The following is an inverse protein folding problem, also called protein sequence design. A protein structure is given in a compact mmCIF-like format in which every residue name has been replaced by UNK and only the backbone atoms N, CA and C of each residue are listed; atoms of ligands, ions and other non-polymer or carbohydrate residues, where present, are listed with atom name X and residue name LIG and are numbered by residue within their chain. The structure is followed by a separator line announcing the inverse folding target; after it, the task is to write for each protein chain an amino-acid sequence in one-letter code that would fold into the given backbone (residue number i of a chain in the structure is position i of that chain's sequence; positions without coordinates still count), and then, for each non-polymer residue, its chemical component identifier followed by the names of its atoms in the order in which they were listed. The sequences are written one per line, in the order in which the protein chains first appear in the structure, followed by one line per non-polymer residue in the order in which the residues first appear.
data_IF_271921396188
#
_entry.id   IF_271921396188
#
_cell.length_a   1.000
_cell.length_b   1.000
_cell.length_c   1.000
_cell.angle_alpha   90.00
_cell.angle_beta   90.00
_cell.angle_gamma   90.00
#
_symmetry.space_group_name_H-M   'P 1'
#
loop_
_entity.id
_entity.type
_entity.pdbx_description
1 polymer ?
#
# COMPACT_ATOMS: atom_id res chain seq x y z
N UNK A 1 42.81 -35.79 7.60
CA UNK A 1 42.18 -34.49 7.17
C UNK A 1 40.80 -34.92 5.85
N UNK A 2 40.39 -35.61 5.96
CA UNK A 2 39.06 -35.65 4.73
C UNK A 2 38.22 -34.40 5.04
N UNK A 3 38.33 -33.72 3.83
CA UNK A 3 37.66 -32.58 3.76
C UNK A 3 36.20 -33.11 2.80
N UNK A 4 35.27 -33.04 3.65
CA UNK A 4 34.11 -33.45 3.10
C UNK A 4 33.58 -32.52 2.22
N UNK A 5 33.10 -33.55 0.51
CA UNK A 5 32.84 -32.45 -0.21
C UNK A 5 32.10 -32.07 -0.06
N UNK A 6 32.28 -30.63 -0.25
CA UNK A 6 31.00 -29.55 -0.28
C UNK A 6 30.09 -29.92 -1.90
N UNK A 7 28.68 -30.36 -1.16
CA UNK A 7 27.52 -30.77 -2.13
C UNK A 7 27.39 -29.27 -2.67
N UNK A 8 26.62 -29.97 -4.05
CA UNK A 8 26.08 -28.69 -5.00
C UNK A 8 25.52 -27.73 -4.19
N UNK A 9 25.02 -27.19 -2.88
CA UNK A 9 24.23 -26.65 -2.21
C UNK A 9 24.88 -26.19 -1.09
N UNK A 10 25.44 -23.75 -1.22
CA UNK A 10 26.10 -23.78 0.21
C UNK A 10 24.64 -23.02 0.74
N UNK A 11 24.58 -23.44 2.29
CA UNK A 11 23.90 -22.70 2.93
C UNK A 11 24.51 -21.33 3.57
N UNK A 12 23.46 -20.15 2.74
CA UNK A 12 23.85 -18.70 3.11
C UNK A 12 22.89 -18.43 4.48
N UNK A 13 23.25 -18.66 5.65
CA UNK A 13 22.41 -18.19 6.71
C UNK A 13 22.68 -16.93 7.16
N UNK A 14 21.93 -15.91 7.97
CA UNK A 14 21.81 -14.64 8.59
C UNK A 14 23.14 -14.07 8.27
N UNK A 15 23.61 -14.85 9.43
CA UNK A 15 25.52 -13.75 9.21
C UNK A 15 25.59 -13.53 7.97
N UNK A 16 25.53 -14.78 7.12
CA UNK A 16 26.18 -14.21 5.70
C UNK A 16 25.32 -13.24 4.69
N UNK A 17 24.32 -13.48 4.88
CA UNK A 17 23.16 -12.67 4.01
C UNK A 17 23.51 -11.02 4.52
N UNK A 18 23.75 -10.66 6.10
CA UNK A 18 23.78 -9.54 6.28
C UNK A 18 25.37 -9.28 6.05
N UNK A 19 26.14 -9.70 5.93
CA UNK A 19 27.54 -9.73 5.61
C UNK A 19 27.59 -9.63 3.83
N UNK A 20 26.48 -10.08 3.18
CA UNK A 20 26.45 -9.05 1.77
C UNK A 20 25.69 -7.75 1.96
N UNK A 21 25.17 -7.50 2.43
CA UNK A 21 24.39 -6.19 2.63
C UNK A 21 25.53 -4.84 2.83
N UNK A 22 26.74 -5.34 3.45
CA UNK A 22 28.11 -4.41 3.34
C UNK A 22 28.18 -3.71 1.85
N UNK A 23 28.09 -4.43 1.02
CA UNK A 23 27.82 -4.01 -0.57
C UNK A 23 26.91 -3.14 -1.00
N UNK A 24 25.68 -3.14 -0.67
CA UNK A 24 24.92 -2.00 -0.43
C UNK A 24 25.66 -0.56 -0.54
N UNK A 25 24.54 0.31 -1.18
CA UNK A 25 24.93 1.57 -0.83
C UNK A 25 25.15 2.85 0.17
N UNK A 26 25.73 3.23 0.60
CA UNK A 26 26.05 3.53 1.81
C UNK A 26 24.86 4.60 2.39
N UNK A 27 24.10 4.83 1.13
CA UNK A 27 22.65 5.13 1.98
C UNK A 27 21.62 4.19 2.48
N UNK A 28 21.70 2.94 1.80
CA UNK A 28 20.90 1.93 2.00
C UNK A 28 20.58 1.31 3.71
N UNK A 29 19.32 1.30 4.23
CA UNK A 29 19.36 0.21 5.61
C UNK A 29 19.70 -0.85 5.83
N UNK A 30 20.80 -1.56 6.90
CA UNK A 30 21.27 -2.51 6.87
C UNK A 30 20.45 -3.29 8.11
N UNK A 31 20.01 -4.44 7.62
CA UNK A 31 19.40 -5.30 9.23
C UNK A 31 19.99 -5.58 10.36
N UNK A 32 21.54 -5.66 9.98
CA UNK A 32 22.46 -5.29 11.41
C UNK A 32 22.23 -4.40 12.03
N UNK A 33 22.26 -3.55 11.52
CA UNK A 33 22.30 -1.98 12.07
C UNK A 33 20.55 -1.63 12.08
N UNK A 34 19.52 -2.39 12.26
CA UNK A 34 18.41 -2.40 12.53
C UNK A 34 18.01 -1.56 13.74
N UNK A 35 17.20 -0.39 14.25
CA UNK A 35 16.92 -0.02 15.53
C UNK A 35 16.35 -0.98 15.91
N UNK A 36 15.89 -2.63 15.45
CA UNK A 36 15.24 -3.59 16.33
C UNK A 36 13.31 -3.45 16.23
N UNK A 37 13.15 -4.33 16.87
CA UNK A 37 11.84 -4.51 17.15
C UNK A 37 11.19 -4.23 18.70
N UNK A 38 9.88 -3.44 18.67
CA UNK A 38 9.52 -3.08 20.04
C UNK A 38 9.36 -4.16 21.14
N UNK A 39 9.25 -6.04 20.84
CA UNK A 39 9.68 -6.65 21.83
C UNK A 39 10.71 -7.48 21.56
N UNK A 40 11.94 -7.62 22.45
CA UNK A 40 12.84 -8.11 21.90
C UNK A 40 12.39 -9.44 21.92
N UNK A 41 12.78 -10.41 20.34
CA UNK A 41 13.15 -11.83 20.21
C UNK A 41 13.94 -12.44 19.51
N UNK A 42 14.22 -13.52 19.60
CA UNK A 42 15.14 -14.42 19.59
C UNK A 42 15.70 -14.24 17.76
N UNK A 43 16.94 -13.80 17.73
CA UNK A 43 17.18 -13.93 16.23
C UNK A 43 17.18 -14.73 15.43
N UNK A 44 16.24 -14.77 14.20
CA UNK A 44 16.48 -15.97 13.05
C UNK A 44 17.91 -16.70 12.87
N UNK A 45 17.75 -17.76 12.44
CA UNK A 45 19.58 -18.46 11.76
C UNK A 45 19.81 -18.14 10.64
N UNK A 46 18.14 -18.22 9.72
CA UNK A 46 18.56 -18.21 8.38
C UNK A 46 18.04 -16.74 7.65
N UNK A 47 16.79 -16.49 8.04
CA UNK A 47 16.58 -14.82 7.77
C UNK A 47 16.76 -14.03 8.58
N UNK A 48 17.42 -12.99 7.95
CA UNK A 48 17.42 -11.17 8.58
C UNK A 48 16.56 -10.70 8.92
N UNK A 49 16.27 -9.16 10.08
CA UNK A 49 15.13 -9.35 10.73
C UNK A 49 14.32 -8.78 9.18
N UNK A 50 14.90 -8.57 8.02
CA UNK A 50 13.65 -7.42 7.37
C UNK A 50 12.90 -8.41 6.25
N UNK A 51 13.59 -10.12 6.04
CA UNK A 51 12.99 -11.03 5.66
C UNK A 51 12.05 -11.53 6.12
N UNK A 52 12.50 -11.62 7.69
CA UNK A 52 11.10 -12.26 8.85
C UNK A 52 10.06 -11.36 8.70
N UNK A 53 10.09 -9.99 8.77
CA UNK A 53 9.30 -9.15 8.56
C UNK A 53 8.09 -9.33 7.45
N UNK A 54 8.38 -8.90 5.99
CA UNK A 54 8.39 -9.25 4.99
C UNK A 54 6.93 -10.42 5.19
N UNK A 55 8.27 -11.52 5.48
CA UNK A 55 6.95 -12.92 5.84
C UNK A 55 5.99 -13.17 6.70
N UNK A 56 6.09 -12.06 8.02
CA UNK A 56 4.96 -11.82 8.93
C UNK A 56 3.92 -11.26 8.27
N UNK A 57 4.31 -9.77 7.73
CA UNK A 57 3.31 -9.07 6.84
C UNK A 57 2.52 -10.14 5.59
N UNK A 58 2.90 -11.15 4.95
CA UNK A 58 2.52 -12.21 3.99
C UNK A 58 1.70 -13.25 4.51
N UNK A 59 1.93 -13.71 5.82
CA UNK A 59 0.88 -14.62 6.63
C UNK A 59 -0.26 -13.90 7.53
N UNK A 60 -0.23 -12.10 7.35
CA UNK A 60 -1.29 -11.50 8.23
C UNK A 60 -2.95 -11.69 7.65
N UNK A 61 -3.61 -11.73 8.58
CA UNK A 61 -5.14 -11.66 7.60
C UNK A 61 -5.65 -10.28 7.06
N UNK A 62 -4.67 -9.58 7.35
CA UNK A 62 -5.01 -8.08 6.75
C UNK A 62 -4.55 -8.07 5.29
N UNK A 63 -3.08 -8.64 5.32
CA UNK A 63 -2.56 -8.46 3.68
C UNK A 63 -3.61 -9.43 2.99
N UNK A 64 -4.18 -10.66 3.99
CA UNK A 64 -5.30 -11.67 2.42
C UNK A 64 -6.51 -11.05 2.31
N UNK A 65 -6.83 -9.75 3.07
CA UNK A 65 -7.79 -9.20 3.04
C UNK A 65 -8.24 -8.60 1.96
N UNK A 66 -6.91 -8.00 1.70
CA UNK A 66 -6.54 -7.20 -0.15
C UNK A 66 -6.98 -7.20 -0.83
N UNK A 67 -7.12 -8.94 -0.98
CA UNK A 67 -7.75 -9.36 -2.20
C UNK A 67 -9.45 -9.08 -2.51
N UNK A 68 -9.85 -8.78 -1.47
CA UNK A 68 -11.09 -8.42 -1.41
C UNK A 68 -11.35 -7.01 -1.07
N UNK A 69 -10.69 -6.01 -1.22
CA UNK A 69 -10.22 -5.01 -0.94
C UNK A 69 -10.53 -4.17 -2.57
N UNK A 70 -10.78 -3.25 -3.21
CA UNK A 70 -11.07 -2.59 -4.02
C UNK A 70 -10.01 -1.59 -3.78
N UNK A 71 -9.10 -1.25 -5.84
CA UNK A 71 -8.23 -0.35 -6.04
C UNK A 71 -9.14 0.40 -6.94
N UNK A 72 -9.76 2.04 -6.29
CA UNK A 72 -10.03 2.52 -7.25
C UNK A 72 -11.51 2.61 -7.55
N UNK A 73 -11.38 1.46 -8.97
CA UNK A 73 -12.61 1.25 -9.33
C UNK A 73 -13.85 0.04 -8.55
N UNK A 74 -14.52 0.84 -8.01
CA UNK A 74 -15.69 -0.36 -7.43
C UNK A 74 -16.35 -0.92 -8.39
N UNK A 75 -16.35 -2.22 -8.00
CA UNK A 75 -17.00 -3.01 -8.82
C UNK A 75 -16.76 -4.54 -8.00
N UNK A 76 -17.94 -4.51 -6.96
CA UNK A 76 -17.34 -6.21 -6.40
C UNK A 76 -17.78 -7.37 -7.47
N UNK A 77 -18.36 -7.09 -8.46
CA UNK A 77 -18.72 -8.69 -9.14
C UNK A 77 -17.86 -8.81 -10.71
N UNK A 78 -16.76 -7.91 -10.73
CA UNK A 78 -16.02 -8.30 -12.40
C UNK A 78 -14.57 -8.22 -11.89
N UNK A 79 -14.59 -9.41 -13.14
CA UNK A 79 -12.83 -10.19 -12.47
C UNK A 79 -11.97 -9.23 -13.42
N UNK A 80 -11.92 -8.59 -14.00
CA UNK A 80 -10.94 -7.85 -14.30
C UNK A 80 -9.98 -6.13 -13.72
N UNK A 81 -10.66 -6.21 -12.64
CA UNK A 81 -9.51 -4.77 -11.97
C UNK A 81 -9.27 -4.75 -10.62
N UNK A 82 -8.13 -4.38 -10.96
CA UNK A 82 -7.16 -4.35 -9.90
C UNK A 82 -7.42 -4.01 -8.54
N UNK A 83 -7.57 -5.48 -7.54
CA UNK A 83 -6.97 -5.22 -6.18
C UNK A 83 -6.66 -4.36 -5.63
N UNK A 84 -6.73 -4.37 -4.44
CA UNK A 84 -5.57 -3.46 -3.87
C UNK A 84 -3.89 -4.34 -3.12
N UNK A 85 -4.60 -6.13 -3.53
CA UNK A 85 -3.68 -6.75 -3.67
C UNK A 85 -2.73 -6.88 -4.93
N UNK A 86 -3.68 -6.77 -5.96
CA UNK A 86 -2.69 -6.68 -7.07
C UNK A 86 -2.19 -5.55 -7.22
N UNK A 87 -2.50 -4.35 -6.73
CA UNK A 87 -2.32 -2.73 -6.60
C UNK A 87 -0.59 -3.26 -5.73
N UNK A 88 -0.56 -3.53 -4.77
CA UNK A 88 0.39 -3.93 -4.07
C UNK A 88 1.74 -5.25 -4.58
N UNK A 89 1.18 -5.82 -5.41
CA UNK A 89 2.56 -6.86 -5.96
C UNK A 89 2.99 -5.71 -6.75
N UNK A 90 2.09 -5.23 -7.82
CA UNK A 90 2.78 -4.34 -8.51
C UNK A 90 4.17 -2.97 -7.83
N UNK A 91 3.41 -2.57 -7.03
CA UNK A 91 4.30 -1.81 -6.18
C UNK A 91 5.36 -2.42 -5.60
N UNK A 92 5.08 -3.54 -4.77
CA UNK A 92 6.08 -4.64 -4.53
C UNK A 92 7.26 -4.70 -5.56
N UNK A 93 6.88 -5.22 -6.73
CA UNK A 93 8.05 -5.32 -8.27
C UNK A 93 8.69 -3.93 -8.50
N UNK A 94 7.63 -2.88 -8.66
CA UNK A 94 8.55 -1.51 -8.61
C UNK A 94 9.83 -0.95 -7.53
N UNK A 95 9.13 -0.92 -6.45
CA UNK A 95 9.92 -0.86 -5.08
C UNK A 95 11.39 -1.87 -5.22
N UNK A 96 11.03 -3.09 -5.05
CA UNK A 96 11.95 -4.38 -5.47
C UNK A 96 13.26 -3.44 -6.58
N UNK A 97 12.56 -3.01 -7.93
CA UNK A 97 13.16 -2.82 -9.09
C UNK A 97 14.39 -1.51 -8.55
N UNK A 98 13.45 -0.56 -7.85
CA UNK A 98 14.14 0.90 -7.37
C UNK A 98 15.18 0.50 -6.84
N UNK A 99 14.63 -0.25 -5.61
CA UNK A 99 16.03 -0.95 -4.32
C UNK A 99 16.92 -0.90 -5.29
N UNK A 100 17.14 -2.42 -6.06
CA UNK A 100 18.32 -3.19 -6.59
C UNK A 100 18.86 -2.16 -7.70
N UNK A 101 18.16 -0.85 -8.40
CA UNK A 101 18.83 -0.24 -9.08
C UNK A 101 20.27 0.39 -8.55
N UNK A 102 19.32 1.06 -7.32
CA UNK A 102 20.15 2.07 -6.13
C UNK A 102 21.18 1.21 -5.37
N UNK A 103 21.38 0.11 -5.57
CA UNK A 103 22.03 -0.59 -4.66
C UNK A 103 21.38 -0.36 -2.91
N UNK A 104 20.05 -0.50 -2.49
CA UNK A 104 19.63 -0.42 -1.17
C UNK A 104 19.02 -1.66 -0.85
N UNK A 105 18.53 -1.82 0.31
CA UNK A 105 18.11 -2.87 0.87
C UNK A 105 16.76 -3.35 0.32
N UNK A 106 16.63 -4.11 -0.32
CA UNK A 106 15.51 -4.95 -1.03
C UNK A 106 14.40 -5.58 -0.71
N UNK A 107 15.31 -6.58 0.40
CA UNK A 107 14.21 -6.94 1.31
C UNK A 107 13.46 -6.11 2.03
N UNK A 108 13.90 -5.00 2.74
CA UNK A 108 13.13 -3.88 3.78
C UNK A 108 12.45 -2.85 2.36
N UNK A 109 12.81 -2.90 1.58
CA UNK A 109 11.42 -2.15 0.22
C UNK A 109 10.34 -3.33 0.34
N UNK A 110 11.00 -4.33 -0.21
CA UNK A 110 9.97 -5.66 -0.61
C UNK A 110 8.54 -5.89 1.10
N UNK A 111 9.28 -6.04 2.12
CA UNK A 111 8.42 -5.77 2.92
C UNK A 111 7.41 -4.44 3.86
N UNK A 112 8.01 -3.42 3.36
CA UNK A 112 7.27 -1.77 3.35
C UNK A 112 6.10 -1.82 2.23
N UNK A 113 6.50 -2.15 0.83
CA UNK A 113 5.66 -2.17 -0.08
C UNK A 113 4.62 -3.33 0.38
N UNK A 114 4.99 -4.66 0.77
CA UNK A 114 3.83 -5.61 1.11
C UNK A 114 2.97 -5.09 2.06
N UNK A 115 3.43 -4.25 3.17
CA UNK A 115 2.78 -3.67 4.05
C UNK A 115 2.05 -2.42 3.95
N UNK A 116 1.68 -1.46 2.82
CA UNK A 116 1.79 -0.07 2.94
C UNK A 116 0.56 0.04 2.78
N UNK A 117 -0.26 -1.03 2.20
CA UNK A 117 -2.06 -0.98 1.95
C UNK A 117 -3.22 -1.88 2.68
N UNK A 118 -2.00 -2.40 3.87
CA UNK A 118 -2.95 -3.46 4.79
C UNK A 118 -3.73 -2.64 5.94
N UNK A 119 -3.90 -0.98 5.73
CA UNK A 119 -4.37 -0.50 6.59
C UNK A 119 -5.93 0.54 5.76
N UNK A 120 -5.88 -0.07 4.84
CA UNK A 120 -7.21 0.54 4.03
C UNK A 120 -8.50 -0.09 4.03
N UNK A 121 -9.67 0.76 4.70
CA UNK A 121 -10.81 0.93 4.34
C UNK A 121 -11.91 0.09 3.86
N UNK A 122 -12.56 -0.39 3.66
CA UNK A 122 -13.58 -0.99 2.45
C UNK A 122 -13.91 0.29 1.33
N UNK A 123 -13.85 -0.17 0.24
CA UNK A 123 -14.04 0.91 -0.54
C UNK A 123 -12.97 1.95 -1.33
N UNK A 124 -12.28 1.70 -0.13
CA UNK A 124 -10.46 2.85 -0.98
C UNK A 124 -11.14 4.01 0.22
N UNK A 125 -10.39 4.96 -0.96
CA UNK A 125 -10.76 6.51 -0.53
C UNK A 125 -12.16 6.82 0.42
N UNK A 126 -13.21 6.45 -0.57
CA UNK A 126 -14.14 6.61 -0.30
C UNK A 126 -14.33 6.20 1.01
N UNK A 127 -14.29 5.38 1.54
CA UNK A 127 -14.09 4.49 3.15
C UNK A 127 -13.42 5.69 3.96
N UNK A 128 -12.30 5.97 3.39
CA UNK A 128 -11.31 6.86 4.62
C UNK A 128 -12.19 8.14 5.05
N UNK A 129 -12.64 8.84 3.78
CA UNK A 129 -13.56 9.95 4.53
C UNK A 129 -14.79 9.64 4.99
N UNK A 130 -15.11 8.52 4.80
CA UNK A 130 -16.11 8.16 5.68
C UNK A 130 -16.25 8.17 7.33
N UNK A 131 -14.85 7.72 7.73
CA UNK A 131 -14.49 7.62 8.94
C UNK A 131 -13.78 8.93 9.24
N UNK A 132 -13.90 10.00 8.75
CA UNK A 132 -13.31 11.31 9.25
C UNK A 132 -14.11 12.11 10.08
N UNK A 133 -15.91 11.90 10.09
CA UNK A 133 -16.18 12.27 11.82
C UNK A 133 -15.89 11.60 12.85
N UNK A 134 -15.56 10.38 13.12
CA UNK A 134 -15.06 9.48 14.41
C UNK A 134 -13.50 9.87 14.45
N UNK A 135 -12.62 10.10 13.92
CA UNK A 135 -11.64 10.36 14.08
C UNK A 135 -10.95 11.61 14.15
N UNK A 136 -10.75 12.08 15.53
CA UNK A 136 -10.07 13.29 15.37
C UNK A 136 -8.81 13.66 14.69
N UNK A 137 -8.83 14.55 14.00
CA UNK A 137 -7.68 15.15 12.94
C UNK A 137 -7.71 14.17 11.76
N UNK A 138 -8.59 13.18 11.53
CA UNK A 138 -9.04 12.51 10.26
C UNK A 138 -8.36 11.46 10.54
N UNK A 139 -9.32 10.28 9.60
CA UNK A 139 -8.77 9.18 9.67
C UNK A 139 -7.50 8.45 7.79
N UNK A 140 -6.33 8.26 8.04
CA UNK A 140 -5.62 7.48 7.28
C UNK A 140 -5.25 5.96 7.34
N UNK A 141 -5.47 5.61 6.21
CA UNK A 141 -5.10 4.14 5.98
C UNK A 141 -3.46 3.84 6.55
N UNK A 142 -2.21 4.47 6.28
CA UNK A 142 -1.28 4.46 6.72
C UNK A 142 -0.89 4.24 8.17
N UNK A 143 -1.67 5.23 8.91
CA UNK A 143 -1.86 4.92 10.81
C UNK A 143 -2.99 3.96 11.23
N UNK A 144 -3.47 3.42 10.47
CA UNK A 144 -4.77 1.83 10.48
C UNK A 144 -3.28 1.12 10.13
N UNK A 145 -2.61 0.91 8.86
CA UNK A 145 -1.73 -0.04 9.01
C UNK A 145 -0.54 0.05 9.89
N UNK A 146 -0.10 0.96 10.67
CA UNK A 146 0.79 0.68 11.73
C UNK A 146 -0.20 0.05 12.86
N UNK A 147 -1.20 0.58 13.27
CA UNK A 147 -2.18 0.21 14.03
C UNK A 147 -2.47 -1.34 14.08
N UNK A 148 -2.43 -1.61 12.92
CA UNK A 148 -2.88 -3.63 12.52
C UNK A 148 -1.58 -4.29 12.53
N UNK A 149 -0.26 -3.59 12.57
CA UNK A 149 0.75 -4.38 12.52
C UNK A 149 1.63 -4.38 14.04
N UNK A 150 1.15 -3.42 15.01
CA UNK A 150 1.53 -3.22 16.25
C UNK A 150 0.65 -4.19 17.14
N UNK A 151 -0.78 -3.55 17.28
CA UNK A 151 -1.73 -3.81 17.89
C UNK A 151 -3.13 -5.10 17.84
N UNK A 152 -3.34 -4.84 17.06
CA UNK A 152 -4.60 -5.32 16.02
C UNK A 152 -3.98 -7.39 15.78
N UNK A 153 -2.81 -7.33 15.25
CA UNK A 153 -2.55 -8.62 15.24
C UNK A 153 -1.25 -9.29 15.04
N UNK A 154 -0.22 -7.55 15.87
CA UNK A 154 0.74 -7.83 16.59
C UNK A 154 1.95 -8.49 16.13
N UNK A 155 2.29 -8.46 14.80
CA UNK A 155 3.36 -8.60 14.04
C UNK A 155 4.65 -8.53 14.59
N UNK A 156 5.03 -7.44 15.75
CA UNK A 156 6.19 -7.36 16.30
C UNK A 156 7.12 -7.16 15.34
N UNK A 157 6.73 -5.90 14.21
CA UNK A 157 8.07 -5.31 12.98
C UNK A 157 9.17 -4.53 13.60
N UNK A 158 10.26 -4.66 13.05
CA UNK A 158 11.42 -3.65 13.24
C UNK A 158 10.73 -2.42 12.88
N UNK A 159 11.41 -1.38 13.25
CA UNK A 159 11.18 0.07 13.29
C UNK A 159 11.25 0.24 12.07
N UNK A 160 12.10 -0.17 10.93
CA UNK A 160 12.00 0.19 9.98
C UNK A 160 10.86 0.07 8.55
N UNK A 161 10.35 -0.91 9.03
CA UNK A 161 9.28 -1.28 8.50
C UNK A 161 8.28 -0.67 9.08
N UNK A 162 7.99 -0.58 10.00
CA UNK A 162 6.76 0.29 10.48
C UNK A 162 7.03 2.03 10.13
N UNK A 163 8.29 2.45 10.24
CA UNK A 163 8.19 3.71 9.55
C UNK A 163 7.84 4.23 8.20
N UNK A 164 8.47 3.07 7.29
CA UNK A 164 8.12 2.89 5.70
C UNK A 164 6.40 2.66 6.06
N UNK A 165 6.04 1.66 6.68
CA UNK A 165 4.28 2.23 6.41
C UNK A 165 3.71 3.23 6.98
N UNK A 166 4.02 3.57 8.56
CA UNK A 166 3.41 4.94 8.28
C UNK A 166 3.68 6.09 7.34
N UNK A 167 4.87 6.32 6.60
CA UNK A 167 5.25 7.43 6.11
C UNK A 167 4.92 7.01 4.72
N UNK A 168 4.30 6.04 3.86
CA UNK A 168 4.74 5.85 2.15
C UNK A 168 4.01 6.62 1.92
N UNK A 169 2.87 7.09 2.54
CA UNK A 169 2.20 8.09 1.96
C UNK A 169 2.65 9.45 1.85
N UNK A 170 2.46 10.30 0.34
CA UNK A 170 3.25 11.61 -0.20
C UNK A 170 2.47 12.41 1.00
N UNK A 171 1.29 12.58 1.13
CA UNK A 171 0.50 13.66 2.76
C UNK A 171 1.07 13.04 3.73
N UNK A 172 2.17 12.40 4.04
CA UNK A 172 2.70 12.57 5.42
C UNK A 172 3.80 13.25 5.56
N UNK A 173 4.45 14.37 6.53
CA UNK A 173 5.19 14.73 7.14
C UNK A 173 5.15 14.63 8.84
N UNK A 174 6.97 14.00 9.09
CA UNK A 174 7.81 14.01 8.17
C UNK A 174 7.78 12.71 7.38
N UNK A 175 8.70 12.69 5.73
CA UNK A 175 8.90 11.87 5.45
C UNK A 175 9.54 10.15 5.98
N UNK A 176 9.45 9.06 5.87
CA UNK A 176 10.00 8.14 6.42
C UNK A 176 11.32 8.40 5.93
N UNK A 177 12.27 7.53 7.07
CA UNK A 177 13.31 7.85 7.52
C UNK A 177 14.19 6.95 6.39
N UNK A 178 13.96 5.98 5.72
CA UNK A 178 14.86 5.02 4.92
C UNK A 178 14.81 5.22 3.25
N UNK A 179 15.54 5.46 2.61
CA UNK A 179 15.66 5.40 1.35
C UNK A 179 14.50 3.98 0.60
N UNK A 180 14.99 2.70 1.00
CA UNK A 180 13.91 2.06 0.76
C UNK A 180 12.51 2.70 1.13
N UNK A 181 12.11 3.14 1.78
CA UNK A 181 10.76 3.51 2.05
C UNK A 181 10.32 4.59 0.79
N UNK A 182 11.11 5.56 1.00
CA UNK A 182 11.14 6.34 -0.14
C UNK A 182 10.85 6.15 -1.94
N UNK A 183 11.51 4.86 -2.06
CA UNK A 183 11.56 3.68 -3.01
C UNK A 183 10.11 3.04 -2.77
N UNK A 184 9.16 2.84 -1.82
CA UNK A 184 8.29 2.73 -2.05
C UNK A 184 6.86 3.99 -2.40
N UNK A 185 7.40 5.01 -1.66
CA UNK A 185 6.32 6.46 -1.76
C UNK A 185 6.61 6.63 -3.44
N UNK A 186 7.50 6.55 -4.41
CA UNK A 186 7.47 6.44 -5.51
C UNK A 186 6.61 5.18 -6.15
N UNK A 187 7.26 4.08 -5.53
CA UNK A 187 6.31 3.10 -6.45
C UNK A 187 5.18 2.98 -6.20
N UNK A 188 4.38 3.38 -5.40
CA UNK A 188 3.05 3.35 -5.34
C UNK A 188 2.19 4.28 -6.18
N UNK A 189 3.07 5.62 -6.39
CA UNK A 189 2.31 6.39 -7.16
C UNK A 189 2.80 6.01 -8.86
N UNK A 190 3.97 5.33 -8.89
CA UNK A 190 3.82 4.92 -10.55
C UNK A 190 2.97 3.78 -10.36
N UNK A 191 3.12 2.36 -9.36
CA UNK A 191 1.80 1.87 -9.71
C UNK A 191 0.45 2.46 -10.09
N UNK A 192 -0.20 2.98 -9.24
CA UNK A 192 -1.80 3.69 -9.21
C UNK A 192 -1.72 4.57 -10.40
N UNK A 193 -0.91 5.59 -11.30
CA UNK A 193 -1.08 6.00 -12.14
C UNK A 193 -1.38 5.48 -13.67
N UNK A 194 -0.22 4.50 -14.01
CA UNK A 194 0.06 3.73 -14.34
C UNK A 194 -1.31 2.52 -14.55
N UNK A 195 -1.73 1.98 -13.69
CA UNK A 195 -2.94 0.78 -14.05
C UNK A 195 -4.11 1.77 -13.97
N UNK A 196 -4.26 2.83 -13.31
CA UNK A 196 -5.17 3.46 -13.12
C UNK A 196 -5.69 4.26 -14.78
N UNK A 197 -4.94 4.71 -15.10
CA UNK A 197 -4.86 5.37 -16.42
C UNK A 197 -5.07 4.01 -17.28
N UNK A 198 -4.58 2.57 -17.84
CA UNK A 198 -4.63 1.96 -18.55
C UNK A 198 -6.15 0.94 -18.15
N UNK A 199 -6.66 1.05 -17.07
CA UNK A 199 -8.14 0.86 -16.51
C UNK A 199 -8.70 1.68 -16.93
N UNK A 200 -8.93 3.01 -16.57
CA UNK A 200 -9.75 4.45 -17.10
C UNK A 200 -9.73 4.28 -18.95
N UNK A 201 -8.77 3.92 -19.45
CA UNK A 201 -8.84 3.91 -20.52
C UNK A 201 -9.48 2.83 -21.54
N UNK A 202 -9.61 1.50 -20.46
CA UNK A 202 -10.42 0.18 -21.21
C UNK A 202 -11.51 0.71 -20.85
N UNK A 203 -11.67 1.05 -19.73
CA UNK A 203 -12.85 0.99 -19.48
C UNK A 203 -13.86 1.96 -20.10
N UNK A 204 -12.94 2.93 -20.87
CA UNK A 204 -13.91 3.98 -21.94
C UNK A 204 -14.05 4.98 -21.31
N UNK A 205 -13.56 5.26 -19.43
CA UNK A 205 -13.56 6.60 -19.19
C UNK A 205 -12.54 8.03 -19.81
N UNK A 206 -11.70 7.81 -20.22
CA UNK A 206 -10.60 8.71 -20.95
C UNK A 206 -10.46 7.88 -22.14
N UNK A 207 -10.53 8.43 -23.30
CA UNK A 207 -9.53 8.27 -24.57
C UNK A 207 -7.77 8.28 -24.04
N UNK A 208 -7.47 7.42 -24.89
CA UNK A 208 -5.21 7.89 -24.39
C UNK A 208 -5.39 8.64 -25.17
N UNK A 209 -5.60 9.52 -25.86
CA UNK A 209 -5.29 11.02 -26.44
C UNK A 209 -6.13 11.76 -25.29
N UNK A 210 -6.54 11.78 -24.80
CA UNK A 210 -6.67 12.84 -23.32
C UNK A 210 -6.14 13.00 -22.52
N UNK A 211 -5.12 12.58 -22.43
CA UNK A 211 -3.80 12.14 -21.45
C UNK A 211 -2.78 13.22 -21.80
N UNK A 212 -2.38 13.51 -20.69
CA UNK A 212 -1.55 14.95 -20.60
C UNK A 212 -0.46 15.19 -21.89
N UNK A 213 -0.26 15.45 -22.96
CA UNK A 213 0.68 15.59 -23.76
C UNK A 213 2.33 15.77 -23.29
N UNK A 214 2.52 16.24 -22.08
CA UNK A 214 3.78 16.37 -21.36
C UNK A 214 3.95 14.74 -20.97
N UNK A 215 3.11 14.13 -19.78
CA UNK A 215 3.18 12.93 -19.19
C UNK A 215 3.33 12.25 -20.41
N UNK A 216 2.44 11.64 -21.50
CA UNK A 216 2.91 11.10 -22.84
C UNK A 216 4.01 11.34 -23.43
N UNK A 217 4.62 12.40 -23.32
CA UNK A 217 5.89 12.73 -23.66
C UNK A 217 7.26 12.08 -23.10
N UNK A 218 7.03 12.02 -22.43
CA UNK A 218 8.03 11.50 -20.93
C UNK A 218 7.71 9.96 -20.86
N UNK A 219 6.44 9.92 -20.38
CA UNK A 219 6.85 8.64 -19.96
C UNK A 219 5.97 7.68 -20.94
N UNK A 220 5.58 7.52 -22.17
CA UNK A 220 5.17 7.02 -23.12
C UNK A 220 3.50 6.68 -22.73
N UNK A 221 3.02 5.24 -23.44
CA UNK A 221 1.37 5.04 -22.92
C UNK A 221 1.48 4.04 -21.26
N UNK A 222 0.63 4.86 -20.99
CA UNK A 222 0.01 3.56 -19.78
C UNK A 222 0.10 1.95 -19.80
N UNK A 223 0.47 1.74 -18.34
CA UNK A 223 1.03 0.14 -17.96
C UNK A 223 2.58 0.16 -18.58
N UNK A 224 2.93 -0.91 -19.20
CA UNK A 224 4.49 -0.87 -19.32
C UNK A 224 5.54 0.26 -19.18
N UNK A 225 5.64 0.37 -20.62
CA UNK A 225 6.06 1.68 -21.16
C UNK A 225 6.11 2.21 -19.90
N UNK A 226 4.93 3.01 -18.99
CA UNK A 226 4.90 4.30 -18.36
C UNK A 226 5.90 4.13 -17.21
N UNK A 227 5.45 2.37 -16.86
CA UNK A 227 6.42 2.02 -15.26
C UNK A 227 7.60 1.69 -15.42
N UNK A 228 8.38 1.54 -17.19
CA UNK A 228 9.42 1.45 -17.28
C UNK A 228 10.20 2.42 -16.88
N UNK A 229 9.61 3.71 -17.97
CA UNK A 229 10.04 5.10 -18.53
C UNK A 229 9.99 6.00 -16.44
N UNK A 230 8.77 5.58 -15.62
CA UNK A 230 8.91 6.14 -14.56
C UNK A 230 10.00 5.36 -13.88
N UNK A 231 10.32 4.18 -13.77
CA UNK A 231 11.48 3.56 -12.91
C UNK A 231 13.02 4.52 -13.31
N UNK A 232 12.89 4.69 -14.84
CA UNK A 232 14.17 5.06 -15.10
C UNK A 232 14.25 6.76 -14.73
N UNK A 233 13.21 7.27 -14.54
CA UNK A 233 13.49 8.85 -14.20
C UNK A 233 13.63 9.28 -12.89
N UNK A 234 13.27 8.03 -11.74
CA UNK A 234 13.85 8.06 -10.44
C UNK A 234 15.03 7.66 -10.48
N UNK A 235 15.52 6.49 -11.21
CA UNK A 235 17.16 6.16 -11.09
C UNK A 235 18.16 7.11 -11.30
N UNK A 236 17.58 8.13 -12.33
CA UNK A 236 18.60 9.21 -13.29
C UNK A 236 18.61 10.27 -12.41
N UNK A 237 17.19 10.58 -11.72
CA UNK A 237 17.09 11.67 -10.66
C UNK A 237 18.09 10.99 -9.50
N UNK A 238 17.71 9.69 -9.34
CA UNK A 238 18.43 9.55 -7.98
C UNK A 238 20.37 9.47 -7.95
N UNK A 239 20.82 9.03 -8.98
CA UNK A 239 22.10 9.09 -9.78
C UNK A 239 22.64 10.27 -10.10
N UNK A 240 22.02 11.96 -10.18
CA UNK A 240 22.16 12.73 -10.67
C UNK A 240 23.55 13.42 -9.45
N UNK A 241 24.74 13.64 -10.41
CA UNK A 241 25.62 14.34 -9.62
C UNK A 241 25.03 15.26 -8.45
N UNK A 242 24.07 15.79 -8.93
CA UNK A 242 23.64 17.20 -7.80
C UNK A 242 22.57 16.51 -6.44
N UNK A 243 22.57 14.90 -6.54
CA UNK A 243 21.91 14.37 -4.94
C UNK A 243 22.76 14.06 -4.26
N UNK A 244 23.77 14.66 -3.85
CA UNK A 244 25.13 14.48 -2.55
C UNK A 244 23.77 13.93 -1.31
N UNK A 245 23.10 13.97 -0.96
CA UNK A 245 22.40 13.77 0.02
C UNK A 245 21.70 12.34 -0.03
N UNK A 246 21.98 11.63 -1.31
CA UNK A 246 21.69 10.12 -1.46
C UNK A 246 20.09 9.96 -1.72
N UNK A 247 19.29 11.15 -1.51
CA UNK A 247 17.94 10.68 -1.27
C UNK A 247 17.13 10.31 -2.63
N UNK A 248 16.37 9.73 -2.71
CA UNK A 248 15.43 8.84 -3.58
C UNK A 248 14.94 9.83 -4.53
N UNK A 249 15.18 10.22 -5.55
CA UNK A 249 14.40 11.41 -6.17
C UNK A 249 13.89 11.41 -7.79
N UNK A 250 12.97 11.62 -8.39
CA UNK A 250 12.83 11.83 -9.57
C UNK A 250 13.37 12.91 -10.53
N UNK A 251 13.83 12.96 -11.51
CA UNK A 251 14.15 13.71 -12.27
C UNK A 251 13.13 15.45 -12.31
N UNK A 252 13.77 16.44 -12.13
CA UNK A 252 12.69 17.55 -11.98
C UNK A 252 11.55 17.51 -13.49
N UNK A 253 12.23 17.50 -15.00
CA UNK A 253 10.84 17.26 -15.87
C UNK A 253 9.77 16.18 -15.76
N UNK A 254 10.70 15.06 -15.30
CA UNK A 254 9.30 13.72 -15.13
C UNK A 254 8.75 14.09 -13.72
N UNK A 255 8.87 14.47 -12.99
CA UNK A 255 8.52 14.77 -11.34
C UNK A 255 7.19 15.60 -11.85
N UNK A 256 7.33 17.16 -12.70
CA UNK A 256 6.56 17.91 -13.49
C UNK A 256 5.52 17.14 -14.27
N UNK A 257 5.60 16.26 -14.95
CA UNK A 257 5.25 15.28 -15.98
C UNK A 257 4.30 14.52 -14.40
N UNK A 258 4.32 13.58 -13.78
CA UNK A 258 3.83 12.85 -12.65
C UNK A 258 3.37 13.79 -11.70
N UNK A 259 3.11 15.25 -11.69
CA UNK A 259 2.44 15.70 -11.30
C UNK A 259 1.10 15.94 -12.18
N UNK A 260 1.15 16.50 -13.27
CA UNK A 260 0.31 17.02 -14.65
C UNK A 260 -0.34 15.63 -14.72
N UNK A 261 0.15 14.50 -14.90
CA UNK A 261 -0.80 13.54 -14.89
C UNK A 261 -1.60 13.14 -13.80
N UNK A 262 -1.21 12.89 -12.48
CA UNK A 262 -1.49 12.85 -11.17
C UNK A 262 -3.12 13.74 -11.25
N UNK A 263 -2.76 15.17 -11.53
CA UNK A 263 -3.81 16.11 -11.42
C UNK A 263 -5.32 15.65 -12.53
N UNK A 264 -4.50 15.47 -13.91
CA UNK A 264 -5.49 15.04 -14.57
C UNK A 264 -6.28 13.61 -14.53
N UNK A 265 -5.60 12.53 -13.55
CA UNK A 265 -6.39 11.42 -13.35
C UNK A 265 -7.34 11.71 -12.43
N UNK A 266 -7.11 12.83 -11.21
CA UNK A 266 -7.87 13.34 -10.22
C UNK A 266 -9.54 13.99 -10.74
N UNK A 267 -9.05 14.66 -11.69
CA UNK A 267 -9.82 15.77 -12.59
C UNK A 267 -10.96 14.70 -13.14
N UNK A 268 -10.77 13.62 -13.86
CA UNK A 268 -11.01 13.09 -14.75
C UNK A 268 -11.79 11.31 -14.37
N UNK A 269 -10.46 11.26 -13.77
CA UNK A 269 -11.12 9.50 -13.19
C UNK A 269 -12.00 9.63 -11.44
N UNK A 270 -10.88 9.87 -10.86
CA UNK A 270 -11.32 9.93 -9.32
C UNK A 270 -12.37 10.58 -8.77
N UNK A 271 -12.88 12.09 -9.76
CA UNK A 271 -13.75 12.65 -9.15
C UNK A 271 -15.22 12.84 -10.16
N UNK A 272 -15.42 11.62 -11.25
CA UNK A 272 -16.50 11.63 -12.04
C UNK A 272 -17.43 11.26 -11.46
N UNK A 273 -18.48 12.05 -12.13
CA UNK A 273 -20.21 11.97 -11.72
C UNK A 273 -20.72 10.40 -11.34
N UNK A 274 -20.41 9.53 -11.83
CA UNK A 274 -20.44 7.90 -11.83
C UNK A 274 -19.73 7.70 -9.67
N UNK A 275 -18.68 8.51 -9.73
CA UNK A 275 -18.06 7.96 -8.56
C UNK A 275 -18.58 8.79 -7.57
N UNK A 276 -19.03 10.12 -8.04
CA UNK A 276 -20.29 10.55 -6.42
C UNK A 276 -21.40 9.92 -6.14
N UNK A 277 -22.18 9.12 -7.76
CA UNK A 277 -23.37 8.42 -6.53
C UNK A 277 -22.57 7.07 -5.93
N UNK A 278 -21.94 6.37 -6.07
CA UNK A 278 -21.38 5.59 -5.22
C UNK A 278 -20.79 5.35 -4.08
N UNK A 279 -20.26 7.08 -3.73
CA UNK A 279 -19.41 6.95 -2.88
C UNK A 279 -20.69 7.76 -1.59
N UNK A 280 -21.35 8.33 -1.74
CA UNK A 280 -22.83 8.57 -1.22
C UNK A 280 -23.45 7.18 -0.37
N UNK A 281 -23.36 6.02 -1.57
CA UNK A 281 -23.75 4.68 -0.96
C UNK A 281 -22.23 4.01 0.07
N UNK A 282 -21.73 4.23 -0.18
CA UNK A 282 -20.11 4.11 0.59
C UNK A 282 -20.10 4.27 1.51
N UNK A 283 -19.92 5.63 1.86
CA UNK A 283 -20.20 6.85 3.06
C UNK A 283 -21.34 6.15 4.01
N UNK A 284 -22.78 6.02 3.39
CA UNK A 284 -23.78 5.17 4.66
C UNK A 284 -23.48 4.14 5.00
N UNK A 285 -23.33 3.29 3.84
CA UNK A 285 -22.78 2.01 4.38
C UNK A 285 -21.70 2.13 5.73
N UNK A 286 -20.64 2.56 5.48
CA UNK A 286 -19.74 2.78 6.57
C UNK A 286 -19.99 3.36 7.97
N UNK A 287 -21.00 4.66 7.62
CA UNK A 287 -21.42 5.52 8.52
C UNK A 287 -22.35 4.41 9.91
N UNK A 288 -23.36 3.96 8.63
CA UNK A 288 -24.10 3.06 9.61
C UNK A 288 -23.39 1.81 10.47
N UNK A 289 -22.04 1.04 9.86
CA UNK A 289 -21.71 -0.01 10.51
C UNK A 289 -21.09 0.31 11.62
N UNK A 290 -20.88 1.60 11.44
CA UNK A 290 -20.12 2.10 12.82
C UNK A 290 -21.32 2.89 14.01
N UNK A 291 -21.78 3.20 14.05
CA UNK A 291 -23.03 3.90 14.80
C UNK A 291 -23.57 2.71 15.20
N UNK A 292 -23.54 1.92 14.59
CA UNK A 292 -25.15 0.38 15.16
C UNK A 292 -23.59 -0.36 15.96
N UNK A 293 -22.38 -0.39 15.45
CA UNK A 293 -21.53 -1.58 16.76
C UNK A 293 -21.02 -0.12 17.50
N UNK A 294 -21.32 0.61 17.49
CA UNK A 294 -21.47 1.59 18.97
C UNK A 294 -22.28 1.40 19.55
N UNK A 295 -23.12 1.49 19.49
CA UNK A 295 -24.59 1.09 20.16
C UNK A 295 -25.05 -0.63 20.61
N UNK A 296 -23.91 -1.27 20.25
CA UNK A 296 -23.71 -2.85 19.86
C UNK A 296 -22.40 -3.63 20.17
N UNK A 297 -21.29 -2.86 21.18
CA UNK A 297 -19.95 -3.39 21.04
C UNK A 297 -19.96 -4.68 20.98
N UNK A 298 -20.99 -5.52 21.73
CA UNK A 298 -20.85 -6.89 22.26
C UNK A 298 -20.73 -7.67 20.64
N UNK A 299 -21.18 -6.93 19.70
CA UNK A 299 -20.70 -7.38 18.21
C UNK A 299 -20.25 -7.34 17.69
N UNK A 300 -18.49 -7.14 18.65
CA UNK A 300 -17.27 -6.43 17.59
C UNK A 300 -16.13 -7.60 18.22
N UNK A 301 -16.26 -8.20 16.77
CA UNK A 301 -15.67 -10.07 17.34
C UNK A 301 -14.12 -9.59 18.22
N UNK A 302 -13.81 -10.64 18.92
CA UNK A 302 -12.54 -10.59 19.96
C UNK A 302 -11.10 -10.63 19.45
N UNK A 303 -10.43 -11.00 18.05
CA UNK A 303 -10.05 -10.37 17.63
C UNK A 303 -9.70 -8.63 16.85
N UNK A 304 -10.61 -7.88 17.49
CA UNK A 304 -10.75 -6.53 16.82
C UNK A 304 -11.14 -5.69 18.86
N UNK A 305 -11.06 -6.64 19.58
CA UNK A 305 -11.02 -5.87 21.24
C UNK A 305 -9.89 -5.71 21.11
N UNK A 306 -9.43 -4.29 21.88
CA UNK A 306 -8.40 -3.45 22.40
C UNK A 306 -9.20 -3.12 23.79
N UNK A 307 -8.75 -3.43 24.87
CA UNK A 307 -9.20 -2.73 25.78
C UNK A 307 -8.47 -1.59 26.34
N UNK A 308 -7.69 -1.38 25.71
CA UNK A 308 -6.88 -0.40 26.41
C UNK A 308 -7.52 0.63 26.00
N UNK A 309 -8.01 0.37 24.26
CA UNK A 309 -8.64 1.42 23.50
C UNK A 309 -9.91 2.15 23.35
N UNK A 310 -9.91 3.43 23.50
CA UNK A 310 -11.51 3.16 23.60
C UNK A 310 -12.61 2.98 22.42
N UNK A 311 -13.73 2.40 23.31
CA UNK A 311 -15.01 2.05 22.27
C UNK A 311 -14.91 2.38 20.75
N UNK A 312 -15.02 3.49 20.36
CA UNK A 312 -15.11 4.21 19.17
C UNK A 312 -13.87 3.48 18.45
N UNK A 313 -12.70 3.39 18.84
CA UNK A 313 -11.27 2.74 18.27
C UNK A 313 -11.52 1.62 18.04
N UNK A 314 -11.82 0.84 18.66
CA UNK A 314 -12.53 -0.80 18.56
C UNK A 314 -13.40 -0.89 16.84
N UNK A 315 -14.42 -0.18 17.13
CA UNK A 315 -15.58 0.42 16.19
C UNK A 315 -14.70 0.41 15.04
N UNK A 316 -14.07 1.27 15.15
CA UNK A 316 -13.72 1.62 13.88
C UNK A 316 -12.59 0.93 12.99
N UNK A 317 -11.73 0.18 13.93
CA UNK A 317 -10.63 -1.09 13.17
C UNK A 317 -11.62 -1.98 12.60
N UNK A 318 -12.69 -2.51 13.68
CA UNK A 318 -13.27 -3.62 12.96
C UNK A 318 -14.26 -3.50 12.04
N UNK A 319 -14.83 -2.01 11.68
CA UNK A 319 -15.16 -1.70 10.34
C UNK A 319 -14.36 -1.33 9.31
N UNK A 320 -13.15 -0.44 9.33
CA UNK A 320 -12.26 -0.54 8.57
C UNK A 320 -11.42 -2.00 8.19
N UNK A 321 -11.30 -2.70 9.50
CA UNK A 321 -11.04 -4.26 9.10
C UNK A 321 -11.59 -5.31 8.07
N UNK A 322 -12.58 -4.52 7.51
CA UNK A 322 -13.44 -5.06 6.80
C UNK A 322 -13.09 -5.12 5.37
N UNK A 323 -13.79 -6.27 4.57
CA UNK A 323 -13.74 -6.34 3.08
C UNK A 323 -14.66 -5.87 2.49
N UNK A 324 -15.15 -5.19 1.07
CA UNK A 324 -16.15 -4.67 0.36
C UNK A 324 -17.76 -5.38 0.36
N UNK A 325 -17.28 -6.20 0.03
CA UNK A 325 -18.58 -7.33 0.07
C UNK A 325 -18.58 -7.65 1.37
N UNK A 326 -18.16 -7.77 2.47
CA UNK A 326 -18.16 -8.02 3.72
C UNK A 326 -19.02 -6.97 4.54
N UNK A 327 -18.61 -6.10 4.16
CA UNK A 327 -19.29 -4.69 4.45
C UNK A 327 -20.62 -4.47 4.08
N UNK A 328 -20.61 -4.55 2.60
CA UNK A 328 -21.95 -4.50 2.25
C UNK A 328 -22.87 -5.50 2.97
N UNK A 329 -22.94 -6.83 2.64
CA UNK A 329 -23.45 -8.01 3.14
C UNK A 329 -24.02 -7.95 4.57
N UNK A 330 -22.88 -7.14 5.41
CA UNK A 330 -22.89 -7.15 6.88
C UNK A 330 -24.00 -5.47 7.19
N UNK A 331 -23.56 -4.83 6.31
CA UNK A 331 -25.02 -3.86 6.15
C UNK A 331 -26.38 -4.13 6.21
N UNK A 332 -26.37 -4.34 4.74
CA UNK A 332 -27.78 -5.16 4.03
C UNK A 332 -28.36 -5.90 5.33
N UNK A 333 -27.75 -7.06 6.03
CA UNK A 333 -28.66 -8.04 6.99
C UNK A 333 -29.14 -7.35 8.04
N UNK A 334 -28.00 -5.95 8.53
CA UNK A 334 -28.39 -5.66 9.99
C UNK A 334 -29.31 -4.71 9.72
N UNK A 335 -29.93 -4.07 8.66
CA UNK A 335 -30.54 -2.67 8.19
C UNK A 335 -31.77 -3.09 7.08
N UNK A 336 -31.87 -4.66 6.79
CA UNK A 336 -32.86 -4.94 5.80
C UNK A 336 -32.91 -4.15 4.73
N UNK A 337 -31.78 -3.78 3.98
CA UNK A 337 -31.31 -2.88 2.91
C UNK A 337 -30.64 -3.78 1.74
N UNK A 338 -31.04 -2.69 0.79
CA UNK A 338 -30.24 -3.37 -0.67
C UNK A 338 -29.34 -2.59 -1.16
N UNK A 339 -27.89 -2.31 -0.44
CA UNK A 339 -26.88 -1.62 -0.58
C UNK A 339 -26.05 -2.03 -1.51
N UNK A 340 -26.23 -3.57 -1.87
CA UNK A 340 -25.21 -4.79 -2.66
C UNK A 340 -25.52 -4.22 -4.23
N UNK A 341 -27.28 -3.99 -4.30
CA UNK A 341 -27.81 -4.10 -5.57
C UNK A 341 -27.31 -2.47 -6.28
N UNK A 342 -27.33 -1.29 -5.00
CA UNK A 342 -27.15 -0.09 -5.16
C UNK A 342 -25.47 0.02 -5.96
N UNK A 343 -24.54 -0.26 -5.27
CA UNK A 343 -23.63 -0.60 -5.56
C UNK A 343 -23.14 -1.24 -7.05
N UNK A 344 -23.31 -1.03 -7.96
CA UNK A 344 -23.02 -1.20 -9.33
C UNK A 344 -21.75 -0.87 -9.60
N UNK A 345 -21.05 -1.85 -10.35
CA UNK A 345 -19.85 -1.27 -10.90
C UNK A 345 -20.06 0.32 -11.61
N UNK A 346 -18.68 0.79 -11.64
CA UNK A 346 -18.55 2.33 -12.13
C UNK A 346 -18.61 2.26 -13.75
N UNK A 347 -18.34 0.77 -14.79
CA UNK A 347 -18.26 1.14 -15.85
C UNK A 347 -19.21 -0.02 -16.39
N UNK A 348 -19.76 0.01 -17.31
CA UNK A 348 -20.67 -1.11 -17.98
C UNK A 348 -20.16 -2.09 -18.53
N UNK A 349 -20.65 -3.42 -18.24
CA UNK A 349 -20.07 -4.86 -18.34
C UNK A 349 -20.16 -4.87 -20.30
N UNK A 350 -19.29 -4.67 -20.40
CA UNK A 350 -19.45 -4.71 -22.02
C UNK A 350 -18.10 -5.73 -22.53
#
# INVERSE_FOLDING_TARGET
MSGTPAGPFRLTDRAAREGAEEQLAPSAARAAASRGRARPEPEDALRTAFERDRDRILHAKAFRRLKHKTQVFLNPDGDHFVTRLTHTLQVTQVARSLARALGLNESLAEAIALGHDVGHSPFGHIGEEAFDPYVPGGWHHAAQGVRIVEVLEDLNLTWEVRDGIRAHSWKIDPPPATREAECVRYADRIGYLSHDALDAARAGVIRATDLPARAVAVFGQPGSQMVGAMIDAVVDGSTSAGNTAGAVVMSTEALEAMHELRDFMFARVYASDVAAGQKHVAVDVIRRLVDHHLAHPELIPASYRDTEAEPLTQVVDYVSGMTDRFALATHDRLFDADAASRMRPLLPTG
#
